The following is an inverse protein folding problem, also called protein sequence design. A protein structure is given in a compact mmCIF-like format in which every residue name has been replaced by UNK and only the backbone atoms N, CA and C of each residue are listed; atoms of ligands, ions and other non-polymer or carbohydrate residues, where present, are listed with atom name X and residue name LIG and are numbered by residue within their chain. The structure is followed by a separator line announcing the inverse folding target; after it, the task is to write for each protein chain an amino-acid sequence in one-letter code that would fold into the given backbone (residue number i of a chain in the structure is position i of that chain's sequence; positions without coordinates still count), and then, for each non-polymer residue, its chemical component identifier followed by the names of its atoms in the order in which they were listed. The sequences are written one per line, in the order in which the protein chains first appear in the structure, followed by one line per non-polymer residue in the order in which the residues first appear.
data_IF_203074756845
#
_entry.id   IF_203074756845
#
_cell.length_a   1.000
_cell.length_b   1.000
_cell.length_c   1.000
_cell.angle_alpha   90.00
_cell.angle_beta   90.00
_cell.angle_gamma   90.00
#
_symmetry.space_group_name_H-M   'P 1'
#
loop_
_entity.id
_entity.type
_entity.pdbx_description
1 polymer ?
#
# COMPACT_ATOMS: atom_id res chain seq x y z
N UNK A 1 20.76 -0.05 21.59
CA UNK A 1 20.34 0.15 20.46
C UNK A 1 20.32 1.65 20.01
N UNK A 2 19.46 2.99 20.91
CA UNK A 2 20.15 4.06 20.68
C UNK A 2 21.24 4.27 20.83
N UNK A 3 22.48 3.90 21.80
CA UNK A 3 23.80 4.65 21.72
C UNK A 3 24.43 3.58 20.03
N UNK A 4 24.18 2.95 19.59
CA UNK A 4 24.70 2.17 18.37
C UNK A 4 24.24 3.14 17.45
N UNK A 5 23.00 3.20 17.29
CA UNK A 5 22.62 4.54 15.90
C UNK A 5 23.64 5.88 16.54
N UNK A 6 23.41 6.45 17.53
CA UNK A 6 24.18 7.64 17.87
C UNK A 6 25.85 7.20 17.27
N UNK A 7 26.18 6.46 17.73
CA UNK A 7 27.75 6.54 17.61
C UNK A 7 28.03 6.53 16.28
N UNK A 8 26.90 5.59 15.56
CA UNK A 8 27.03 4.98 13.95
C UNK A 8 27.07 6.45 13.25
N UNK A 9 26.24 7.22 13.62
CA UNK A 9 26.09 8.25 13.24
C UNK A 9 26.75 9.18 12.97
N UNK A 10 27.42 9.53 14.42
CA UNK A 10 28.85 10.29 14.87
C UNK A 10 29.90 9.70 13.97
N UNK A 11 29.85 8.97 14.11
CA UNK A 11 31.39 8.18 13.38
C UNK A 11 31.29 8.48 11.39
N UNK A 12 30.31 8.16 11.20
CA UNK A 12 29.97 8.55 9.98
C UNK A 12 29.84 9.86 9.52
N UNK A 13 29.55 10.89 10.28
CA UNK A 13 29.93 12.24 9.93
C UNK A 13 31.35 12.56 10.18
N UNK A 14 32.07 12.33 11.24
CA UNK A 14 33.45 12.29 11.50
C UNK A 14 34.21 11.61 10.28
N UNK A 15 33.81 10.80 9.75
CA UNK A 15 34.59 9.88 8.49
C UNK A 15 33.65 10.76 6.72
N UNK A 16 33.09 11.51 6.83
CA UNK A 16 32.43 12.26 5.97
C UNK A 16 33.32 13.65 5.76
N UNK A 17 33.52 13.95 6.89
CA UNK A 17 33.85 15.77 7.13
C UNK A 17 35.18 15.53 7.61
N UNK A 18 35.78 14.61 7.86
CA UNK A 18 37.05 14.29 8.25
C UNK A 18 38.05 12.97 7.84
N UNK A 19 37.59 12.36 6.51
CA UNK A 19 38.13 10.95 6.43
C UNK A 19 40.01 10.74 6.36
N UNK A 20 40.49 11.79 6.06
CA UNK A 20 42.01 11.87 6.47
C UNK A 20 42.65 11.60 7.82
N UNK A 21 41.95 11.63 8.53
CA UNK A 21 42.22 12.11 10.25
C UNK A 21 42.14 10.46 10.56
N UNK A 22 40.50 9.71 10.21
CA UNK A 22 40.49 8.35 10.13
C UNK A 22 41.17 7.36 9.76
N UNK A 23 41.68 7.61 8.66
CA UNK A 23 42.97 7.12 7.77
C UNK A 23 43.96 6.66 8.40
N UNK A 24 44.77 7.88 9.51
CA UNK A 24 45.66 8.13 10.02
C UNK A 24 45.61 7.36 11.18
N UNK A 25 44.32 7.34 11.95
CA UNK A 25 44.14 6.77 13.50
C UNK A 25 43.82 5.19 12.91
N UNK A 26 43.51 4.69 11.89
CA UNK A 26 43.78 3.29 11.16
C UNK A 26 44.91 2.47 10.67
N UNK A 27 45.85 3.81 11.06
CA UNK A 27 47.37 3.52 10.53
C UNK A 27 47.60 3.21 8.99
N UNK A 28 46.65 4.05 8.29
CA UNK A 28 46.83 4.08 6.74
C UNK A 28 47.63 5.22 6.03
N UNK A 29 48.04 5.26 5.23
CA UNK A 29 48.44 6.24 4.55
C UNK A 29 47.12 6.62 4.05
N UNK A 30 46.83 8.07 4.01
CA UNK A 30 45.66 8.56 3.03
C UNK A 30 46.31 8.97 1.55
N UNK A 31 45.61 8.35 0.67
CA UNK A 31 45.56 8.49 -0.54
C UNK A 31 45.00 9.72 -1.27
N UNK A 32 44.15 10.39 -2.46
CA UNK A 32 42.96 10.77 -2.47
C UNK A 32 41.85 9.98 -3.07
N UNK A 33 42.36 8.53 -3.57
CA UNK A 33 41.21 7.63 -3.37
C UNK A 33 40.73 6.96 -1.71
N UNK A 34 41.45 6.87 -1.36
CA UNK A 34 41.32 6.06 0.07
C UNK A 34 40.39 7.35 1.10
N UNK A 35 40.74 8.45 0.83
CA UNK A 35 40.27 9.84 1.55
C UNK A 35 39.16 9.70 1.01
N UNK A 36 38.32 9.73 -0.36
CA UNK A 36 37.10 9.73 -1.25
C UNK A 36 36.31 8.37 -0.93
N UNK A 37 36.84 7.60 -1.03
CA UNK A 37 36.28 6.44 -0.44
C UNK A 37 35.75 6.35 0.82
N UNK A 38 36.55 6.45 2.34
CA UNK A 38 36.30 6.94 3.11
C UNK A 38 35.20 7.59 3.43
N UNK A 39 35.42 8.67 2.83
CA UNK A 39 33.94 9.83 2.86
C UNK A 39 32.66 9.46 2.47
N UNK A 40 32.84 8.42 1.26
CA UNK A 40 31.79 7.40 0.99
C UNK A 40 30.98 6.93 2.27
N UNK A 41 32.22 5.82 2.18
CA UNK A 41 31.50 5.28 3.50
C UNK A 41 30.84 5.52 4.50
N UNK A 42 31.58 7.29 5.29
CA UNK A 42 30.70 7.78 6.25
C UNK A 42 29.68 8.22 5.87
N UNK A 43 29.41 8.99 4.48
CA UNK A 43 28.04 9.23 4.36
C UNK A 43 26.82 8.16 4.60
N UNK A 44 27.38 6.55 3.63
CA UNK A 44 26.10 5.43 4.26
C UNK A 44 25.97 5.49 5.80
N UNK A 45 27.32 5.41 6.59
CA UNK A 45 27.27 5.66 7.84
C UNK A 45 25.93 6.27 8.79
N UNK A 46 26.32 7.75 8.29
CA UNK A 46 25.33 8.48 8.57
C UNK A 46 23.64 8.04 8.42
N UNK A 47 23.58 7.85 7.02
CA UNK A 47 22.45 7.30 6.48
C UNK A 47 21.77 5.91 7.29
N UNK A 48 22.81 5.41 7.70
CA UNK A 48 22.07 3.87 8.16
C UNK A 48 22.05 4.12 9.90
N UNK A 49 22.91 5.36 10.51
CA UNK A 49 22.50 5.45 11.96
C UNK A 49 21.70 6.19 12.34
N UNK A 50 20.90 7.56 11.31
CA UNK A 50 20.38 8.16 10.96
C UNK A 50 18.83 7.32 10.81
N UNK A 51 18.78 6.06 10.01
CA UNK A 51 17.50 5.20 10.03
C UNK A 51 17.56 4.32 11.25
N UNK A 52 18.41 4.17 11.74
CA UNK A 52 18.18 3.19 12.95
C UNK A 52 17.99 4.17 14.21
N UNK A 53 18.08 5.27 14.21
CA UNK A 53 17.47 6.21 15.32
C UNK A 53 16.00 6.42 15.14
N UNK A 54 15.80 6.29 13.50
CA UNK A 54 14.29 6.77 13.28
C UNK A 54 13.18 5.59 13.56
N UNK A 55 13.79 4.68 13.30
CA UNK A 55 12.91 3.25 13.29
C UNK A 55 13.30 2.76 14.61
N UNK A 56 13.69 3.27 15.60
CA UNK A 56 13.80 3.04 17.11
C UNK A 56 12.77 3.88 17.36
N UNK A 57 12.38 4.98 16.96
CA UNK A 57 10.84 5.75 17.28
C UNK A 57 9.67 4.99 17.19
N UNK A 58 9.39 4.06 16.29
CA UNK A 58 8.27 3.28 15.50
C UNK A 58 8.79 1.86 15.76
N UNK A 59 9.18 0.76 16.19
CA UNK A 59 9.94 -0.28 16.02
C UNK A 59 9.01 -1.49 15.26
N UNK A 60 7.37 -1.27 15.84
CA UNK A 60 6.60 -2.17 15.15
C UNK A 60 6.18 -2.13 13.21
N UNK A 61 6.27 -0.39 12.50
CA UNK A 61 6.15 0.15 11.37
C UNK A 61 7.20 -0.80 10.63
N UNK A 62 8.05 -0.34 10.77
CA UNK A 62 9.25 -0.64 9.66
C UNK A 62 10.43 -1.63 10.34
N UNK A 63 9.87 -2.98 10.05
CA UNK A 63 10.92 -4.21 10.71
C UNK A 63 12.18 -4.19 9.75
N UNK A 64 11.96 -3.83 8.26
CA UNK A 64 12.67 -4.50 7.06
C UNK A 64 13.82 -3.30 7.30
N UNK A 65 14.21 -2.44 8.10
CA UNK A 65 15.01 -1.46 8.20
C UNK A 65 15.96 -2.31 9.44
N UNK A 66 15.33 -2.45 10.43
CA UNK A 66 16.56 -3.45 11.13
C UNK A 66 17.23 -4.29 10.65
N UNK A 67 16.68 -5.56 10.02
CA UNK A 67 17.88 -6.42 8.95
C UNK A 67 18.54 -5.48 8.03
N UNK A 68 18.25 -4.84 7.25
CA UNK A 68 19.18 -4.08 6.43
C UNK A 68 20.19 -3.20 7.63
N UNK A 69 19.88 -2.25 8.28
CA UNK A 69 21.12 -1.91 9.28
C UNK A 69 21.90 -3.33 10.06
N UNK A 70 21.00 -4.14 9.68
CA UNK A 70 21.85 -5.08 11.09
C UNK A 70 22.90 -5.87 10.08
N UNK A 71 22.34 -5.79 8.65
CA UNK A 71 23.16 -6.67 7.51
C UNK A 71 24.38 -5.62 7.04
N UNK A 72 23.97 -4.35 7.08
CA UNK A 72 24.99 -3.34 6.83
C UNK A 72 25.95 -3.41 8.32
N UNK A 73 25.98 -3.67 9.32
CA UNK A 73 27.06 -3.69 10.00
C UNK A 73 27.66 -4.65 10.05
N UNK A 74 26.95 -6.20 9.96
CA UNK A 74 27.69 -7.09 9.33
C UNK A 74 29.05 -7.29 8.60
N UNK A 75 28.41 -6.70 7.42
CA UNK A 75 29.00 -6.65 6.14
C UNK A 75 30.29 -5.37 6.72
N UNK A 76 30.24 -4.24 7.07
CA UNK A 76 31.37 -3.56 7.72
C UNK A 76 32.11 -4.16 8.59
N UNK A 77 31.99 -5.08 9.23
CA UNK A 77 32.74 -5.84 10.47
C UNK A 77 33.56 -6.90 9.63
N UNK A 78 32.56 -7.64 8.21
CA UNK A 78 33.39 -8.91 7.53
C UNK A 78 34.69 -7.83 6.51
N UNK A 79 34.09 -6.82 6.47
CA UNK A 79 35.41 -5.75 5.35
C UNK A 79 35.82 -5.05 6.18
N UNK A 80 35.79 -4.82 7.32
CA UNK A 80 37.25 -4.66 7.79
C UNK A 80 37.85 -5.93 8.31
N UNK A 81 37.59 -6.77 9.11
CA UNK A 81 38.12 -8.06 9.13
C UNK A 81 39.18 -8.65 8.24
N UNK A 82 38.31 -8.37 7.02
CA UNK A 82 39.13 -8.83 5.87
C UNK A 82 40.11 -8.14 5.39
N UNK A 83 40.16 -6.65 5.06
CA UNK A 83 41.23 -5.81 5.27
C UNK A 83 41.97 -6.22 5.84
N UNK A 84 42.18 -6.30 6.95
CA UNK A 84 43.33 -6.49 8.08
C UNK A 84 43.82 -7.66 7.98
N UNK A 85 42.84 -9.07 7.29
CA UNK A 85 44.11 -9.83 6.50
C UNK A 85 45.04 -9.84 5.46
N UNK A 86 44.18 -8.76 5.17
CA UNK A 86 45.74 -8.42 4.11
C UNK A 86 46.55 -7.57 4.03
N UNK A 87 46.81 -6.61 5.07
CA UNK A 87 47.73 -5.86 5.61
C UNK A 87 47.49 -4.24 5.07
N UNK A 88 46.07 -4.34 5.02
CA UNK A 88 45.28 -2.98 4.43
C UNK A 88 45.37 -2.11 5.43
N UNK A 89 45.02 -2.59 7.01
CA UNK A 89 44.22 -1.56 8.27
C UNK A 89 45.07 -2.52 9.23
N UNK A 90 45.52 -1.56 10.04
CA UNK A 90 46.05 -2.01 11.09
C UNK A 90 45.05 -3.04 12.02
N UNK A 91 45.97 -4.06 12.86
CA UNK A 91 45.06 -5.25 14.04
C UNK A 91 44.10 -4.62 14.76
N UNK A 92 44.59 -3.16 15.49
CA UNK A 92 43.72 -1.97 16.18
C UNK A 92 42.54 -2.21 15.63
N UNK A 93 42.22 -2.31 14.17
CA UNK A 93 40.70 -2.20 13.71
C UNK A 93 39.75 -2.88 13.58
N UNK A 94 40.39 -4.37 14.08
CA UNK A 94 39.63 -5.35 14.53
C UNK A 94 38.60 -4.84 15.84
N UNK A 95 39.00 -4.07 16.90
CA UNK A 95 38.37 -3.45 17.82
C UNK A 95 36.69 -2.90 16.96
N UNK A 96 36.85 -1.96 15.88
CA UNK A 96 35.89 -1.34 15.41
C UNK A 96 34.84 -2.69 15.04
N UNK A 97 35.89 -3.17 14.39
CA UNK A 97 35.30 -4.77 13.45
C UNK A 97 34.23 -5.42 14.56
N UNK A 98 34.93 -6.02 15.48
CA UNK A 98 34.31 -6.50 16.74
C UNK A 98 33.17 -5.42 17.69
N UNK A 99 32.73 -4.34 17.55
CA UNK A 99 32.06 -3.27 17.53
C UNK A 99 30.71 -3.41 16.80
N UNK A 100 30.81 -3.58 15.81
CA UNK A 100 29.95 -3.39 14.31
C UNK A 100 29.57 -4.97 13.96
N UNK A 101 30.42 -6.44 14.90
CA UNK A 101 29.87 -7.98 14.45
C UNK A 101 28.55 -7.31 16.00
N UNK A 102 28.85 -6.86 17.12
CA UNK A 102 28.76 -6.83 17.96
C UNK A 102 27.06 -6.48 17.96
N UNK A 103 27.20 -5.52 17.42
CA UNK A 103 25.68 -4.12 17.08
C UNK A 103 25.07 -4.50 16.03
N UNK A 104 25.53 -5.69 15.12
CA UNK A 104 24.91 -6.34 14.18
C UNK A 104 23.86 -7.48 14.83
N UNK A 105 24.53 -7.82 15.75
CA UNK A 105 24.25 -9.52 15.84
C UNK A 105 23.01 -9.01 17.03
N UNK A 106 23.22 -7.99 17.93
CA UNK A 106 22.19 -7.31 18.82
C UNK A 106 21.08 -6.67 17.79
N UNK A 107 21.44 -5.73 17.20
CA UNK A 107 20.14 -5.63 16.35
C UNK A 107 19.07 -6.88 15.57
N UNK A 108 19.91 -7.60 14.90
CA UNK A 108 19.29 -8.97 14.87
C UNK A 108 18.50 -9.48 15.94
N UNK A 109 19.17 -9.95 17.44
CA UNK A 109 18.33 -10.64 18.42
C UNK A 109 17.30 -9.36 18.65
N UNK A 110 17.18 -8.11 18.54
CA UNK A 110 15.55 -7.39 18.79
C UNK A 110 15.25 -7.43 17.38
N UNK A 111 15.15 -7.64 16.31
CA UNK A 111 14.50 -7.63 15.42
C UNK A 111 13.28 -9.31 15.71
N UNK A 112 14.56 -10.24 16.27
CA UNK A 112 13.33 -11.82 16.60
C UNK A 112 13.07 -11.06 17.94
N UNK A 113 13.23 -10.41 18.71
CA UNK A 113 11.82 -10.33 20.03
C UNK A 113 10.98 -9.52 19.51
N UNK A 114 10.81 -8.47 18.68
CA UNK A 114 9.78 -7.61 17.58
C UNK A 114 8.94 -8.64 17.14
N UNK A 115 9.55 -9.54 16.21
CA UNK A 115 8.61 -11.02 15.71
C UNK A 115 7.89 -11.50 16.64
N UNK A 116 8.85 -12.47 17.66
CA UNK A 116 8.43 -13.19 18.68
C UNK A 116 7.05 -12.71 19.49
N UNK A 117 7.17 -11.32 19.92
CA UNK A 117 6.30 -10.78 20.10
C UNK A 117 4.87 -10.12 19.62
N UNK A 118 5.19 -10.28 18.19
CA UNK A 118 3.71 -10.66 17.28
C UNK A 118 3.04 -11.36 17.20
N UNK A 119 3.89 -13.15 17.24
CA UNK A 119 3.39 -14.36 17.20
C UNK A 119 2.38 -14.62 17.65
N UNK A 120 1.84 -14.57 18.88
CA UNK A 120 0.59 -14.75 20.03
C UNK A 120 -0.46 -13.48 19.67
N UNK A 121 -0.11 -12.24 19.35
CA UNK A 121 -1.67 -11.71 18.49
C UNK A 121 -1.78 -11.83 17.01
N UNK A 122 -0.72 -12.84 16.54
CA UNK A 122 -1.30 -13.02 15.10
C UNK A 122 -1.77 -14.03 14.99
N UNK A 123 -1.39 -15.07 15.74
CA UNK A 123 -2.23 -16.56 16.22
C UNK A 123 -3.30 -16.40 16.87
N UNK A 124 -3.86 -15.55 17.74
CA UNK A 124 -4.86 -15.08 18.35
C UNK A 124 -6.16 -14.35 17.12
N UNK A 125 -5.68 -13.59 16.45
CA UNK A 125 -6.11 -12.84 15.07
C UNK A 125 -6.41 -14.20 14.51
N UNK A 126 -5.56 -15.15 14.18
CA UNK A 126 -5.97 -16.08 12.79
C UNK A 126 -6.67 -17.37 13.73
N UNK A 127 -6.95 -17.35 15.18
CA UNK A 127 -7.63 -18.16 16.23
C UNK A 127 -8.98 -18.06 15.92
N UNK A 128 -9.92 -19.36 14.72
CA UNK A 128 -11.30 -19.20 15.01
C UNK A 128 -11.83 -18.55 16.32
N UNK A 129 -12.64 -17.50 16.37
CA UNK A 129 -13.42 -17.37 17.87
C UNK A 129 -14.27 -18.54 18.06
N UNK A 130 -14.58 -18.80 19.33
CA UNK A 130 -15.13 -20.03 20.13
C UNK A 130 -16.43 -19.67 19.48
N UNK A 131 -16.47 -20.25 18.59
CA UNK A 131 -18.34 -20.31 18.15
C UNK A 131 -19.35 -20.17 19.18
N UNK A 132 -19.55 -19.18 20.12
CA UNK A 132 -20.70 -18.99 20.90
C UNK A 132 -22.12 -19.21 19.91
N UNK A 133 -22.64 -19.96 20.26
CA UNK A 133 -24.07 -20.07 19.71
C UNK A 133 -24.55 -18.56 19.42
N UNK A 134 -25.11 -18.37 18.75
CA UNK A 134 -26.00 -16.49 19.14
C UNK A 134 -26.86 -16.99 20.40
N UNK A 135 -26.94 -15.86 20.80
CA UNK A 135 -28.07 -15.94 21.96
C UNK A 135 -29.01 -15.65 21.04
N UNK A 136 -30.27 -16.18 21.63
CA UNK A 136 -31.37 -16.03 20.67
C UNK A 136 -31.72 -14.60 20.80
N UNK A 137 -32.07 -13.75 19.46
CA UNK A 137 -32.56 -12.11 19.64
C UNK A 137 -33.63 -12.40 20.84
N UNK A 138 -33.51 -11.86 21.60
CA UNK A 138 -34.72 -10.93 22.25
C UNK A 138 -34.88 -9.48 21.11
N UNK A 139 -36.11 -9.38 20.17
CA UNK A 139 -35.74 -8.42 19.30
C UNK A 139 -35.37 -6.91 20.06
N UNK A 140 -34.49 -6.26 20.04
CA UNK A 140 -34.72 -4.78 20.27
C UNK A 140 -35.71 -3.77 19.82
N UNK A 141 -36.67 -3.19 20.04
CA UNK A 141 -37.11 -2.12 19.13
C UNK A 141 -36.85 -1.63 17.86
N UNK A 142 -36.62 -2.16 16.67
CA UNK A 142 -35.57 -1.43 15.94
C UNK A 142 -36.73 -0.52 15.00
N UNK A 143 -37.32 0.68 15.07
CA UNK A 143 -38.32 1.44 13.94
C UNK A 143 -37.22 1.10 12.88
N UNK A 144 -37.79 0.75 11.79
CA UNK A 144 -36.92 0.26 10.52
C UNK A 144 -37.41 1.77 9.92
N UNK A 145 -36.21 2.78 9.36
CA UNK A 145 -36.06 3.89 8.49
C UNK A 145 -37.03 3.48 7.14
N UNK A 146 -37.16 2.21 6.96
CA UNK A 146 -38.33 2.25 5.63
C UNK A 146 -38.46 0.60 6.23
N UNK A 147 -39.49 0.21 6.79
CA UNK A 147 -40.66 -0.83 6.56
C UNK A 147 -40.92 -1.74 5.39
N UNK A 148 -40.36 -2.59 5.01
CA UNK A 148 -40.39 -3.45 3.43
C UNK A 148 -41.96 -3.74 3.27
N UNK A 149 -42.36 -3.91 2.54
CA UNK A 149 -43.91 -3.90 1.66
C UNK A 149 -43.56 -5.39 1.89
N UNK A 150 -44.33 -6.91 2.30
CA UNK A 150 -44.45 -8.14 2.11
C UNK A 150 -44.56 -8.23 0.78
N UNK A 151 -43.67 -9.18 0.70
CA UNK A 151 -43.47 -10.25 -0.78
C UNK A 151 -41.87 -9.99 -1.63
N UNK A 152 -40.81 -9.24 -1.10
CA UNK A 152 -39.71 -9.00 -2.17
C UNK A 152 -38.81 -9.38 -1.57
N UNK A 153 -38.05 -10.40 -2.04
CA UNK A 153 -36.97 -11.18 -1.93
C UNK A 153 -35.70 -10.26 -1.52
N UNK A 154 -34.85 -10.66 -0.34
CA UNK A 154 -33.83 -9.82 -0.04
C UNK A 154 -32.89 -9.60 -0.64
N UNK A 155 -33.11 -8.17 -1.03
CA UNK A 155 -31.44 -8.14 -1.92
C UNK A 155 -30.54 -7.53 -0.99
N UNK A 156 -29.46 -8.14 -1.12
CA UNK A 156 -28.36 -8.56 -0.33
C UNK A 156 -27.49 -7.80 -1.08
N UNK A 157 -25.85 -6.86 -0.82
CA UNK A 157 -24.94 -6.67 -1.37
C UNK A 157 -23.58 -7.45 -1.13
N UNK A 158 -22.46 -7.78 -1.12
CA UNK A 158 -21.30 -8.18 -1.53
C UNK A 158 -20.51 -7.03 -1.35
N UNK A 159 -19.57 -6.91 -0.55
CA UNK A 159 -18.23 -6.14 -0.59
C UNK A 159 -17.07 -6.59 -0.57
N UNK A 160 -16.38 -6.60 -1.30
CA UNK A 160 -14.93 -7.08 -1.53
C UNK A 160 -13.84 -6.10 -1.14
N UNK A 161 -13.24 -5.80 0.15
CA UNK A 161 -12.72 -4.95 0.40
C UNK A 161 -11.05 -5.61 -0.46
N UNK A 162 -10.59 -4.26 -0.60
CA UNK A 162 -8.71 -4.72 -0.55
C UNK A 162 -7.86 -5.45 0.37
N UNK A 163 -6.69 -5.83 -0.21
CA UNK A 163 -5.66 -6.83 0.73
C UNK A 163 -4.68 -7.12 -0.43
N UNK A 164 -4.42 -6.57 -1.33
CA UNK A 164 -3.70 -7.25 -2.28
C UNK A 164 -3.56 -8.44 -2.48
N UNK A 165 -2.29 -9.27 -2.81
CA UNK A 165 -2.67 -11.25 -3.41
C UNK A 165 -3.49 -11.86 -1.69
N UNK A 166 -3.51 -11.12 -1.08
CA UNK A 166 -4.36 -11.88 0.37
C UNK A 166 -5.68 -12.11 -0.07
N UNK A 167 -6.31 -11.53 -0.94
CA UNK A 167 -7.74 -11.55 -1.68
C UNK A 167 -8.06 -13.45 -2.31
N UNK A 168 -7.24 -13.71 -2.71
CA UNK A 168 -8.12 -14.95 -2.51
C UNK A 168 -8.26 -16.14 -1.37
N UNK A 169 -8.56 -15.50 -0.57
CA UNK A 169 -8.96 -16.36 0.74
C UNK A 169 -10.21 -15.96 0.47
N UNK A 170 -11.03 -14.53 -0.10
CA UNK A 170 -12.26 -14.29 -0.52
C UNK A 170 -13.23 -15.38 -1.41
N UNK A 171 -12.29 -15.97 -2.80
CA UNK A 171 -12.83 -16.89 -3.17
C UNK A 171 -13.40 -18.46 -2.00
N UNK A 172 -12.88 -18.48 -0.83
CA UNK A 172 -12.83 -19.29 0.13
C UNK A 172 -14.50 -18.99 0.84
N UNK A 173 -14.63 -17.89 1.34
CA UNK A 173 -15.54 -17.26 1.56
C UNK A 173 -16.81 -17.20 0.67
N UNK A 174 -16.60 -17.07 -0.73
CA UNK A 174 -17.66 -17.23 -1.39
C UNK A 174 -18.22 -18.27 -1.90
N UNK A 175 -16.92 -19.28 -1.49
CA UNK A 175 -17.83 -20.76 -1.47
C UNK A 175 -18.80 -21.22 -0.47
N UNK A 176 -18.57 -20.46 0.77
CA UNK A 176 -19.02 -20.86 2.03
C UNK A 176 -20.44 -20.48 2.11
N UNK A 177 -20.51 -18.93 1.56
CA UNK A 177 -21.86 -18.45 1.05
C UNK A 177 -22.64 -19.10 -0.30
N UNK A 178 -22.10 -19.28 -1.44
CA UNK A 178 -22.78 -19.83 -2.05
C UNK A 178 -23.40 -21.50 -1.63
N UNK A 179 -22.53 -22.48 -0.78
CA UNK A 179 -23.13 -23.32 -0.45
C UNK A 179 -24.10 -23.26 0.69
N UNK A 180 -24.20 -22.19 1.42
CA UNK A 180 -25.19 -21.63 2.25
C UNK A 180 -26.26 -21.02 1.61
N UNK A 181 -26.86 -20.90 0.45
CA UNK A 181 -27.67 -20.92 -0.92
C UNK A 181 -27.88 -18.83 -0.03
N UNK A 182 -27.04 -18.27 -0.29
CA UNK A 182 -26.58 -17.01 -0.23
C UNK A 182 -26.44 -16.23 -1.34
N UNK A 183 -27.38 -15.54 -1.99
CA UNK A 183 -27.35 -14.80 -3.22
C UNK A 183 -27.30 -12.93 -3.34
N UNK A 184 -26.89 -12.92 -4.03
CA UNK A 184 -26.41 -11.45 -3.85
C UNK A 184 -27.14 -10.54 -5.23
N UNK A 185 -27.49 -9.68 -5.06
CA UNK A 185 -28.28 -8.53 -6.14
C UNK A 185 -27.00 -7.52 -7.08
N UNK A 186 -25.98 -6.83 -5.82
CA UNK A 186 -25.01 -6.00 -6.03
C UNK A 186 -23.55 -6.88 -5.50
N UNK A 187 -22.43 -5.99 -6.09
CA UNK A 187 -21.12 -6.53 -5.59
C UNK A 187 -20.41 -5.60 -5.64
N UNK A 188 -19.92 -4.97 -4.76
CA UNK A 188 -19.09 -3.77 -5.07
C UNK A 188 -17.08 -4.54 -4.59
N UNK A 189 -16.30 -3.97 -5.43
CA UNK A 189 -15.31 -4.39 -5.28
C UNK A 189 -13.79 -3.21 -5.20
N UNK A 190 -13.12 -3.67 -4.31
CA UNK A 190 -11.64 -2.79 -4.10
C UNK A 190 -10.71 -3.03 -4.43
N UNK A 191 -9.52 -2.71 -5.47
CA UNK A 191 -8.01 -2.81 -5.43
C UNK A 191 -8.10 -4.69 -5.75
N UNK A 192 -7.73 -5.31 -4.61
CA UNK A 192 -7.64 -7.32 -5.45
C UNK A 192 -8.72 -7.61 -5.02
N UNK A 193 -9.72 -6.86 -4.39
CA UNK A 193 -11.54 -7.51 -4.37
C UNK A 193 -12.05 -7.21 -5.28
N UNK A 194 -11.33 -6.40 -6.72
CA UNK A 194 -11.50 -6.31 -7.66
C UNK A 194 -11.92 -7.32 -8.64
N UNK A 195 -10.58 -8.17 -8.64
CA UNK A 195 -10.62 -9.53 -9.31
C UNK A 195 -11.70 -10.44 -8.71
N UNK A 196 -11.80 -10.61 -7.72
CA UNK A 196 -13.13 -11.56 -6.92
C UNK A 196 -14.17 -11.41 -7.77
N UNK A 197 -14.44 -9.81 -7.77
CA UNK A 197 -15.92 -9.16 -8.43
C UNK A 197 -15.98 -9.16 -9.65
N UNK A 198 -14.96 -9.47 -10.13
CA UNK A 198 -14.71 -9.22 -11.88
C UNK A 198 -14.36 -11.19 -12.76
N UNK A 199 -14.21 -12.21 -12.31
CA UNK A 199 -14.68 -13.35 -11.70
C UNK A 199 -15.85 -13.71 -11.77
N UNK A 200 -16.74 -13.23 -10.44
CA UNK A 200 -17.84 -13.91 -10.31
C UNK A 200 -19.02 -13.14 -11.49
N UNK A 201 -18.80 -11.70 -11.89
CA UNK A 201 -19.45 -11.06 -12.86
C UNK A 201 -18.92 -11.77 -14.30
N UNK A 202 -17.53 -12.26 -14.59
CA UNK A 202 -17.37 -13.02 -15.82
C UNK A 202 -17.89 -14.55 -15.52
N UNK A 203 -19.46 -14.28 -14.83
CA UNK A 203 -19.75 -15.73 -14.55
C UNK A 203 -19.07 -17.47 -14.08
N UNK A 204 -17.77 -16.78 -13.40
CA UNK A 204 -17.22 -18.08 -12.18
C UNK A 204 -18.16 -17.92 -11.11
N UNK A 205 -17.85 -19.96 -11.24
CA UNK A 205 -18.25 -20.15 -9.86
C UNK A 205 -17.34 -20.45 -8.43
N UNK A 206 -18.38 -20.15 -7.80
CA UNK A 206 -16.82 -20.10 -6.52
C UNK A 206 -16.02 -21.05 -6.02
N UNK A 207 -16.28 -22.50 -6.59
CA UNK A 207 -15.64 -23.41 -6.63
C UNK A 207 -14.73 -23.06 -7.31
N UNK A 208 -14.80 -22.69 -8.68
CA UNK A 208 -13.92 -22.68 -9.73
C UNK A 208 -12.94 -21.46 -9.32
N UNK A 209 -13.04 -20.64 -8.97
CA UNK A 209 -12.60 -19.74 -8.49
C UNK A 209 -11.44 -19.78 -7.52
N UNK A 210 -11.91 -21.06 -6.36
CA UNK A 210 -11.00 -21.56 -5.09
C UNK A 210 -9.81 -22.39 -6.25
N UNK A 211 -10.11 -23.14 -7.11
CA UNK A 211 -8.95 -23.55 -7.96
C UNK A 211 -8.31 -23.46 -8.78
N UNK A 212 -8.78 -22.06 -9.62
CA UNK A 212 -8.10 -20.82 -10.51
C UNK A 212 -7.04 -20.50 -9.66
N UNK A 213 -7.22 -19.77 -8.72
CA UNK A 213 -6.35 -18.85 -7.31
C UNK A 213 -5.29 -19.76 -6.71
N UNK A 214 -6.20 -21.31 -6.56
CA UNK A 214 -4.84 -22.14 -5.80
C UNK A 214 -3.49 -22.52 -6.94
N UNK A 215 -3.67 -21.98 -8.01
CA UNK A 215 -3.23 -23.05 -9.63
C UNK A 215 -2.55 -21.30 -10.11
N UNK A 216 -2.75 -20.37 -9.41
CA UNK A 216 -2.27 -18.83 -10.32
C UNK A 216 -1.07 -19.18 -9.55
N UNK A 217 0.17 -18.66 -10.57
CA UNK A 217 1.78 -18.67 -9.81
C UNK A 217 1.38 -17.47 -9.68
N UNK A 218 2.37 -17.28 -8.42
CA UNK A 218 2.44 -15.96 -8.33
C UNK A 218 3.68 -15.03 -8.79
N UNK A 219 4.19 -16.01 -9.75
CA UNK A 219 5.21 -15.11 -10.24
C UNK A 219 4.86 -14.33 -11.06
N UNK A 220 3.77 -14.58 -11.83
CA UNK A 220 2.50 -14.09 -13.05
C UNK A 220 1.95 -12.57 -12.79
N UNK A 221 2.32 -12.16 -11.78
CA UNK A 221 2.10 -11.02 -10.90
C UNK A 221 3.48 -10.07 -11.04
N UNK A 222 4.50 -10.74 -11.55
CA UNK A 222 5.82 -10.24 -11.37
C UNK A 222 6.19 -10.14 -12.74
N UNK A 223 6.08 -9.07 -13.22
CA UNK A 223 7.10 -9.02 -15.09
C UNK A 223 8.79 -9.52 -14.20
N UNK A 224 9.30 -9.99 -14.24
CA UNK A 224 10.67 -10.22 -14.38
C UNK A 224 11.32 -9.49 -15.29
N UNK A 225 11.53 -7.89 -14.73
CA UNK A 225 12.23 -7.19 -15.84
C UNK A 225 13.67 -7.64 -16.33
N UNK A 226 14.65 -7.40 -17.57
CA UNK A 226 15.82 -7.82 -17.63
C UNK A 226 16.61 -7.05 -16.67
N UNK A 227 17.82 -7.90 -16.53
CA UNK A 227 18.83 -7.26 -15.54
C UNK A 227 19.60 -6.01 -15.87
N UNK A 228 19.57 -5.39 -17.41
CA UNK A 228 19.92 -4.31 -17.15
C UNK A 228 18.85 -2.48 -17.31
N UNK A 229 18.11 -3.60 -16.72
CA UNK A 229 16.68 -2.15 -16.45
C UNK A 229 16.82 -2.04 -14.72
N UNK A 230 17.33 -2.97 -14.42
CA UNK A 230 17.66 -2.59 -12.78
C UNK A 230 18.92 -1.68 -12.55
N UNK A 231 19.76 -1.27 -13.83
CA UNK A 231 20.94 -0.71 -13.22
C UNK A 231 20.40 1.22 -13.50
N UNK A 232 19.26 1.19 -13.79
CA UNK A 232 18.66 2.73 -14.25
C UNK A 232 17.75 2.56 -13.21
N UNK A 233 18.80 2.76 -12.00
CA UNK A 233 17.72 3.05 -10.61
C UNK A 233 17.48 4.39 -11.00
N UNK A 234 17.16 5.84 -11.41
CA UNK A 234 16.80 6.94 -11.35
C UNK A 234 15.34 6.60 -12.18
N UNK A 235 14.41 5.70 -12.69
CA UNK A 235 13.02 5.71 -13.34
C UNK A 235 12.52 3.78 -12.51
N UNK A 236 12.50 4.27 -11.42
CA UNK A 236 11.53 3.14 -10.87
C UNK A 236 10.15 3.68 -10.98
N UNK A 237 9.30 2.75 -12.08
CA UNK A 237 8.17 2.41 -12.06
C UNK A 237 7.60 1.40 -11.03
N UNK A 238 6.78 1.59 -10.25
CA UNK A 238 5.96 0.98 -9.42
C UNK A 238 5.99 -0.46 -9.77
N UNK A 239 6.43 -1.23 -8.96
CA UNK A 239 6.62 -2.92 -9.18
C UNK A 239 4.86 -3.87 -9.66
N UNK A 240 5.22 -3.98 -10.29
CA UNK A 240 3.92 -4.74 -11.26
C UNK A 240 3.55 -4.57 -12.68
N UNK A 241 3.71 -5.02 -13.49
CA UNK A 241 3.35 -4.48 -14.96
C UNK A 241 1.99 -4.78 -15.35
N UNK A 242 1.44 -4.27 -15.14
CA UNK A 242 -0.12 -4.17 -16.06
C UNK A 242 -0.36 -5.33 -16.68
N UNK A 243 0.59 -5.10 -17.75
CA UNK A 243 0.51 -6.35 -18.86
C UNK A 243 0.86 -7.78 -18.50
N UNK A 244 1.48 -7.91 -17.95
CA UNK A 244 1.25 -9.71 -16.60
C UNK A 244 0.24 -9.45 -15.84
N UNK A 245 -0.33 -8.45 -15.58
CA UNK A 245 -1.47 -9.18 -15.16
C UNK A 245 -2.98 -9.32 -16.18
N UNK A 246 -2.60 -8.51 -17.13
CA UNK A 246 -4.11 -8.31 -18.14
C UNK A 246 -3.58 -9.87 -18.91
N UNK A 247 -2.37 -9.90 -19.29
CA UNK A 247 -2.32 -10.87 -20.30
C UNK A 247 -2.18 -12.44 -19.49
N UNK A 248 -1.78 -12.52 -18.25
CA UNK A 248 -1.61 -14.10 -17.95
C UNK A 248 -2.65 -14.47 -16.32
N UNK A 249 -2.82 -12.82 -15.49
CA UNK A 249 -3.62 -13.21 -14.31
C UNK A 249 -4.89 -13.06 -14.64
N UNK A 250 -5.76 -12.48 -15.63
CA UNK A 250 -6.37 -12.27 -16.02
C UNK A 250 -7.82 -13.57 -17.03
N UNK A 251 -6.45 -13.89 -17.50
CA UNK A 251 -6.86 -15.44 -18.32
C UNK A 251 -7.22 -16.61 -17.72
N UNK A 252 -6.33 -16.68 -16.66
CA UNK A 252 -6.15 -17.77 -15.99
C UNK A 252 -7.47 -17.61 -14.59
N UNK A 253 -7.79 -16.25 -14.42
CA UNK A 253 -8.54 -15.84 -13.16
C UNK A 253 -10.13 -16.40 -14.13
N UNK A 254 -10.03 -16.39 -15.16
CA UNK A 254 -11.05 -16.88 -16.00
C UNK A 254 -12.24 -15.79 -16.10
N UNK A 255 -11.24 -14.18 -15.85
CA UNK A 255 -11.99 -12.62 -16.07
C UNK A 255 -11.96 -12.41 -17.63
N UNK A 256 -13.62 -12.22 -17.71
CA UNK A 256 -14.01 -11.83 -19.06
C UNK A 256 -15.03 -10.78 -18.73
N UNK A 257 -13.85 -10.11 -20.14
CA UNK A 257 -14.41 -8.31 -20.00
C UNK A 257 -15.86 -8.23 -20.52
N UNK A 258 -16.10 -8.77 -21.80
CA UNK A 258 -17.63 -9.28 -22.18
C UNK A 258 -18.44 -9.75 -21.70
N UNK A 259 -18.40 -10.57 -20.70
CA UNK A 259 -19.13 -11.37 -19.53
C UNK A 259 -19.24 -10.52 -18.93
N UNK A 260 -18.38 -9.41 -18.03
CA UNK A 260 -18.82 -8.58 -16.94
C UNK A 260 -19.69 -7.33 -17.62
N UNK A 261 -19.49 -7.24 -18.83
CA UNK A 261 -20.46 -5.83 -19.40
C UNK A 261 -21.89 -6.76 -19.90
N UNK A 262 -21.81 -7.63 -20.01
CA UNK A 262 -23.20 -8.48 -20.40
C UNK A 262 -23.79 -8.78 -19.29
N UNK A 263 -23.14 -8.86 -18.13
CA UNK A 263 -24.18 -9.70 -17.21
C UNK A 263 -24.91 -8.73 -16.28
N UNK A 264 -26.37 -9.51 -16.36
CA UNK A 264 -27.62 -8.71 -15.89
C UNK A 264 -27.90 -9.48 -14.21
N UNK A 265 -27.28 -10.29 -14.56
CA UNK A 265 -28.10 -11.18 -13.11
C UNK A 265 -27.32 -10.67 -11.92
N UNK A 266 -26.10 -9.87 -11.66
CA UNK A 266 -25.38 -8.94 -10.43
C UNK A 266 -25.08 -8.03 -10.98
N UNK A 267 -25.63 -6.96 -9.72
CA UNK A 267 -25.13 -5.32 -10.60
C UNK A 267 -24.05 -5.60 -9.81
N UNK A 268 -22.54 -5.07 -10.38
CA UNK A 268 -21.34 -4.41 -10.02
C UNK A 268 -20.65 -3.19 -10.03
N UNK A 269 -20.09 -2.74 -8.94
CA UNK A 269 -19.32 -1.18 -8.90
C UNK A 269 -18.01 -1.60 -8.21
N UNK A 270 -16.75 -0.74 -9.35
CA UNK A 270 -15.74 -1.05 -8.81
C UNK A 270 -15.14 0.01 -8.90
N UNK A 271 -14.39 -0.19 -7.40
CA UNK A 271 -13.99 1.49 -6.75
C UNK A 271 -12.37 1.68 -7.16
N UNK A 272 -12.30 2.78 -7.58
CA UNK A 272 -10.94 3.52 -8.04
C UNK A 272 -10.52 4.64 -7.53
N UNK A 273 -9.41 5.30 -6.86
CA UNK A 273 -8.96 6.19 -6.54
C UNK A 273 -8.71 7.18 -7.74
N UNK A 274 -9.43 8.03 -8.02
CA UNK A 274 -8.81 9.33 -8.48
C UNK A 274 -8.16 10.12 -7.68
N UNK A 275 -6.49 10.06 -8.11
CA UNK A 275 -5.79 10.83 -7.42
C UNK A 275 -5.30 12.18 -7.68
N UNK A 276 -5.88 12.84 -8.53
CA UNK A 276 -5.68 14.01 -9.41
C UNK A 276 -6.66 14.70 -8.27
N UNK A 277 -7.76 14.24 -8.24
CA UNK A 277 -9.30 15.17 -7.33
C UNK A 277 -9.02 14.52 -5.85
N UNK A 278 -8.31 13.47 -5.54
CA UNK A 278 -8.58 13.03 -4.17
C UNK A 278 -9.91 12.25 -4.09
N UNK A 279 -10.55 11.50 -5.14
CA UNK A 279 -11.43 11.26 -4.70
C UNK A 279 -12.27 9.80 -5.57
N UNK A 280 -13.16 8.74 -4.26
CA UNK A 280 -13.59 7.97 -4.80
C UNK A 280 -14.24 7.63 -5.94
N UNK A 281 -14.37 6.92 -7.24
CA UNK A 281 -15.23 6.67 -7.90
C UNK A 281 -15.25 5.54 -8.09
N UNK A 282 -16.61 5.04 -7.85
CA UNK A 282 -17.33 3.68 -8.06
C UNK A 282 -17.79 3.45 -9.77
N UNK A 283 -16.83 2.76 -10.50
CA UNK A 283 -17.30 2.56 -11.78
C UNK A 283 -18.32 1.10 -12.26
N UNK A 284 -19.43 1.64 -12.28
CA UNK A 284 -20.20 0.10 -12.91
C UNK A 284 -19.58 -0.77 -13.70
N UNK A 285 -20.48 -1.84 -13.52
CA UNK A 285 -19.35 -3.18 -14.48
C UNK A 285 -19.55 -2.74 -15.34
N UNK A 286 -21.06 -2.29 -15.96
CA UNK A 286 -21.50 -2.33 -17.92
C UNK A 286 -20.37 -1.08 -18.55
N UNK A 287 -19.87 -0.38 -17.70
CA UNK A 287 -18.76 0.72 -18.02
C UNK A 287 -17.20 0.32 -18.04
N UNK A 288 -17.14 -1.02 -17.36
CA UNK A 288 -15.69 -1.24 -16.97
C UNK A 288 -15.11 -1.47 -18.30
N UNK A 289 -13.87 -0.36 -18.07
CA UNK A 289 -12.85 -0.60 -19.13
C UNK A 289 -11.62 -0.73 -18.10
N UNK A 290 -11.06 -2.10 -18.47
CA UNK A 290 -9.47 -2.36 -17.61
C UNK A 290 -8.51 -1.42 -18.32
N UNK A 291 -8.35 -1.01 -19.23
CA UNK A 291 -7.09 -0.74 -19.18
C UNK A 291 -7.05 1.19 -19.21
N UNK A 292 -8.24 1.74 -18.56
CA UNK A 292 -8.07 2.98 -17.62
C UNK A 292 -7.79 2.79 -16.03
N UNK A 293 -8.36 1.99 -16.10
CA UNK A 293 -8.81 1.59 -14.42
C UNK A 293 -6.96 1.29 -13.60
N UNK A 294 -6.36 0.31 -14.08
CA UNK A 294 -5.02 -0.12 -14.13
C UNK A 294 -3.73 0.99 -14.35
N UNK A 295 -3.61 1.77 -15.66
CA UNK A 295 -2.64 2.07 -16.19
C UNK A 295 -2.92 3.72 -15.58
N UNK A 296 -3.85 4.28 -14.75
CA UNK A 296 -3.66 5.46 -14.10
C UNK A 296 -3.00 5.14 -12.42
N UNK A 297 -3.40 3.93 -12.27
CA UNK A 297 -1.91 3.59 -10.83
C UNK A 297 -0.44 4.41 -11.60
N UNK A 298 -0.20 4.22 -12.46
CA UNK A 298 0.81 4.90 -13.16
C UNK A 298 1.41 5.68 -13.08
N UNK A 299 0.83 7.18 -12.56
CA UNK A 299 1.75 8.32 -13.05
C UNK A 299 2.86 8.96 -11.22
N UNK A 300 4.19 8.84 -11.70
CA UNK A 300 4.91 9.31 -10.94
C UNK A 300 4.56 10.80 -10.58
N UNK A 301 5.13 11.42 -9.35
CA UNK A 301 4.90 12.53 -8.99
C UNK A 301 5.57 13.46 -9.64
N UNK A 302 6.48 13.14 -10.46
CA UNK A 302 7.26 14.27 -11.63
C UNK A 302 7.23 13.87 -12.93
N UNK A 303 6.23 14.82 -13.29
CA UNK A 303 6.03 15.63 -14.17
C UNK A 303 5.74 16.89 -14.67
N UNK A 304 6.48 17.82 -14.72
CA UNK A 304 6.53 19.05 -14.79
C UNK A 304 5.53 19.65 -16.16
N UNK A 305 4.86 20.44 -16.56
CA UNK A 305 3.66 20.89 -17.34
C UNK A 305 4.42 20.83 -19.01
N UNK A 306 3.69 20.00 -19.66
CA UNK A 306 4.09 20.05 -21.56
C UNK A 306 2.70 20.15 -22.11
N UNK A 307 1.95 21.07 -21.58
CA UNK A 307 0.61 21.87 -22.59
C UNK A 307 0.00 20.65 -23.67
N UNK A 308 -0.44 19.67 -22.68
CA UNK A 308 -1.54 18.67 -23.37
C UNK A 308 -2.36 18.21 -22.23
N UNK A 309 -3.94 18.48 -22.79
CA UNK A 309 -4.84 18.28 -21.73
C UNK A 309 -4.99 16.91 -20.30
N UNK A 310 -5.26 17.27 -19.40
CA UNK A 310 -5.10 16.27 -18.50
C UNK A 310 -5.15 14.87 -18.86
N UNK A 311 -4.46 13.65 -18.62
CA UNK A 311 -4.83 12.75 -18.50
C UNK A 311 -5.13 12.63 -16.95
N UNK A 312 -6.29 12.28 -16.30
CA UNK A 312 -6.55 11.83 -15.12
C UNK A 312 -5.88 10.50 -14.68
N UNK A 313 -5.53 10.64 -13.54
CA UNK A 313 -4.54 9.19 -12.89
C UNK A 313 -5.65 8.62 -11.53
N UNK A 314 -5.60 7.43 -12.10
CA UNK A 314 -6.72 6.28 -11.10
C UNK A 314 -5.91 5.27 -10.39
N UNK A 315 -5.75 5.62 -8.99
CA UNK A 315 -4.99 4.02 -8.65
C UNK A 315 -6.13 3.21 -7.54
N UNK A 316 -5.73 1.64 -7.71
CA UNK A 316 -6.69 1.24 -6.63
C UNK A 316 -6.48 1.60 -4.86
N UNK A 317 -7.28 2.15 -4.41
CA UNK A 317 -8.03 2.66 -2.77
C UNK A 317 -7.01 1.70 -1.88
N UNK A 318 -6.22 1.89 -1.39
CA UNK A 318 -5.25 1.21 -0.10
C UNK A 318 -3.85 1.54 -0.50
N UNK A 319 -3.34 1.78 -1.67
CA UNK A 319 -1.82 2.12 -1.77
C UNK A 319 -1.73 3.37 -0.27
N UNK A 320 -0.75 3.13 1.02
CA UNK A 320 -0.45 3.64 2.68
C UNK A 320 -0.31 5.51 2.03
N UNK A 321 -0.89 5.72 2.69
CA UNK A 321 -0.48 7.53 2.22
C UNK A 321 1.12 7.71 2.97
N UNK A 322 1.76 8.56 2.63
CA UNK A 322 2.92 9.19 2.99
C UNK A 322 2.13 10.38 4.25
N UNK A 323 2.35 10.25 5.45
CA UNK A 323 2.20 11.31 6.21
C UNK A 323 2.61 12.37 6.22
N UNK A 324 1.48 13.00 5.91
CA UNK A 324 1.92 14.65 5.83
C UNK A 324 2.55 15.08 7.46
N UNK A 325 3.50 15.34 7.72
CA UNK A 325 4.04 16.12 9.09
C UNK A 325 3.61 17.12 8.77
N UNK A 326 2.38 17.72 8.94
CA UNK A 326 2.50 19.40 9.48
C UNK A 326 0.85 19.60 10.00
N UNK A 327 1.12 20.53 11.12
CA UNK A 327 0.15 20.94 11.99
C UNK A 327 -1.15 21.47 11.08
N UNK A 328 -2.62 20.89 10.75
CA UNK A 328 -3.12 22.17 10.65
C UNK A 328 -3.91 23.04 11.44
N UNK A 329 -2.93 23.71 11.13
CA UNK A 329 -3.53 25.24 12.09
C UNK A 329 -4.94 25.66 11.66
N UNK A 330 -5.55 25.91 12.84
CA UNK A 330 -6.84 26.14 12.93
C UNK A 330 -7.67 27.49 11.86
N UNK A 331 -8.69 26.95 11.33
CA UNK A 331 -9.33 27.35 10.15
C UNK A 331 -10.94 27.55 11.03
N UNK A 332 -10.76 29.00 11.43
CA UNK A 332 -12.25 29.10 12.35
C UNK A 332 -13.61 28.43 11.73
N UNK A 333 -14.24 28.02 12.31
CA UNK A 333 -15.80 28.22 12.37
C UNK A 333 -16.63 29.92 11.53
N UNK A 334 -17.00 29.81 10.85
CA UNK A 334 -17.84 31.31 10.44
C UNK A 334 -18.93 30.31 10.29
N UNK A 335 -19.94 30.51 11.10
CA UNK A 335 -21.36 30.50 11.00
C UNK A 335 -22.41 31.28 10.19
N UNK A 336 -23.29 30.81 9.44
CA UNK A 336 -24.18 31.72 8.90
C UNK A 336 -24.68 31.88 7.06
N UNK A 337 -25.42 31.16 6.80
CA UNK A 337 -26.94 31.11 7.12
C UNK A 337 -27.81 30.66 5.63
N UNK A 338 -28.89 29.95 6.07
CA UNK A 338 -29.83 29.50 4.87
C UNK A 338 -29.90 31.41 4.09
N UNK A 339 -30.34 30.78 2.31
CA UNK A 339 -30.61 31.08 1.63
C UNK A 339 -31.49 30.66 0.69
N UNK A 340 -32.86 30.67 1.13
CA UNK A 340 -33.85 30.05 0.92
C UNK A 340 -34.46 30.81 -0.41
N UNK A 341 -34.51 30.61 -1.78
CA UNK A 341 -35.37 31.33 -2.64
C UNK A 341 -36.55 31.13 -2.89
N UNK A 342 -37.51 31.97 -2.14
CA UNK A 342 -38.91 31.55 -2.15
C UNK A 342 -39.48 33.37 -3.74
N UNK A 343 -39.77 33.08 -4.48
CA UNK A 343 -40.37 34.10 -5.04
C UNK A 343 -42.12 34.06 -5.07
N UNK A 344 -42.55 34.81 -4.45
CA UNK A 344 -44.25 35.40 -4.43
C UNK A 344 -44.10 37.01 -4.73
N UNK A 345 -44.90 37.33 -5.49
CA UNK A 345 -44.84 39.37 -6.07
C UNK A 345 -45.77 39.83 -4.97
N UNK A 346 -45.70 40.89 -4.92
CA UNK A 346 -46.91 41.40 -4.76
C UNK A 346 -47.71 42.42 -5.91
N UNK A 347 -49.10 42.30 -6.35
CA UNK A 347 -49.95 43.12 -6.98
C UNK A 347 -49.97 44.50 -6.42
N UNK A 348 -50.19 45.15 -7.38
CA UNK A 348 -50.08 46.78 -7.65
C UNK A 348 -50.56 47.51 -9.10
N UNK A 349 -52.07 47.54 -9.40
CA UNK A 349 -52.89 48.36 -10.04
C UNK A 349 -52.50 48.67 -11.54
N UNK A 350 -53.35 48.11 -12.53
CA UNK A 350 -54.70 48.61 -13.58
C UNK A 350 -54.28 49.83 -14.20
N UNK A 351 -54.77 49.42 -15.83
CA UNK A 351 -55.33 49.93 -16.45
C UNK A 351 -55.48 49.50 -17.88
N UNK A 352 -56.81 48.44 -18.52
CA UNK A 352 -57.74 48.96 -18.88
C UNK A 352 -57.81 48.44 -20.53
N UNK A 353 -58.11 47.83 -21.40
CA UNK A 353 -58.96 48.25 -22.72
C UNK A 353 -57.44 47.51 -23.57
N UNK A 354 -58.10 46.94 -24.77
CA UNK A 354 -59.06 46.46 -25.36
C UNK A 354 -58.99 45.47 -26.83
N UNK A 355 -60.13 44.44 -26.63
CA UNK A 355 -60.33 43.79 -27.82
C UNK A 355 -59.67 42.54 -28.95
N UNK A 356 -60.00 41.86 -29.56
CA UNK A 356 -60.38 41.44 -30.98
C UNK A 356 -59.10 40.41 -31.20
N UNK A 357 -58.67 39.35 -32.03
CA UNK A 357 -59.91 38.62 -32.48
C UNK A 357 -59.63 36.74 -32.19
#
# INVERSE_FOLDING_TARGET
MKAVGVITLIAGAMQLVAPGFELRLLGTEPSPASVHFFGTIGMFMVLFGGLLLHVLKRPHENRDAFLWVALQKLGAAYAVAWGVTRDIFSPITLGVAGFDLLSGLLILGYLQTLREAQRPVASALLKPAPRTPPPSPEPPPVRPLAARPPGEARRRSLILAGGGMRVAWQAGALRALHEAGIHFAHGDGTSGGIMNLAMMLSGQLPEEMCGRWRTLRIQDFVSFRSPEQYLKAWDMEALGDADGIVRHVFPHLGIDVDAIRANTAMEGSFNVCDFTRKTNEAIPHDQWIWTCSWRASRCPSSCRPSGKPARSTWTPFGSRMPTCSKPCGEARMSSGCCGASATRPPTGKASFLSTST
#
